data_IF_154899833174
#
_entry.id   IF_154899833174
#
_cell.length_a   1.000
_cell.length_b   1.000
_cell.length_c   1.000
_cell.angle_alpha   90.00
_cell.angle_beta   90.00
_cell.angle_gamma   90.00
#
_symmetry.space_group_name_H-M   'P 1'
#
loop_
_entity.id
_entity.type
_entity.pdbx_description
1 polymer ?
#
# COMPACT_ATOMS: atom_id res chain seq x y z
N UNK A 1 12.62 48.38 19.16
CA UNK A 1 11.66 48.33 18.15
C UNK A 1 9.93 48.07 18.49
N UNK A 2 9.36 48.06 18.63
CA UNK A 2 8.08 47.89 19.41
C UNK A 2 7.12 47.27 17.81
N UNK A 3 6.77 45.47 17.62
CA UNK A 3 6.29 45.68 16.38
C UNK A 3 4.53 45.35 16.92
N UNK A 4 4.17 45.88 15.94
CA UNK A 4 2.35 45.71 15.85
C UNK A 4 1.89 44.98 15.99
N UNK A 5 0.94 44.51 16.85
CA UNK A 5 -0.13 43.79 17.34
C UNK A 5 -0.39 42.66 15.89
N UNK A 6 -0.60 42.88 14.68
CA UNK A 6 -1.00 42.09 13.43
C UNK A 6 0.18 41.51 13.09
N UNK A 7 1.56 42.38 12.91
CA UNK A 7 2.67 42.03 12.94
C UNK A 7 2.70 40.78 13.04
N UNK A 8 2.61 40.55 14.68
CA UNK A 8 3.36 39.26 15.45
C UNK A 8 2.38 38.61 14.99
N UNK A 9 0.92 38.58 15.01
CA UNK A 9 -0.13 37.63 14.36
C UNK A 9 0.32 36.69 13.19
N UNK A 10 0.88 37.71 12.24
CA UNK A 10 1.09 37.38 10.47
C UNK A 10 2.10 36.82 11.15
N UNK A 11 3.08 36.74 11.50
CA UNK A 11 4.87 36.01 11.87
C UNK A 11 4.19 34.86 12.78
N UNK A 12 3.11 34.34 13.37
CA UNK A 12 3.14 33.52 13.92
C UNK A 12 2.01 32.04 13.40
N UNK A 13 1.54 33.09 12.69
CA UNK A 13 0.41 32.36 11.41
C UNK A 13 1.74 31.65 10.30
N UNK A 14 2.51 32.34 9.79
CA UNK A 14 3.30 31.94 9.21
C UNK A 14 4.41 31.20 10.24
N UNK A 15 4.55 31.29 10.69
CA UNK A 15 5.67 30.32 11.51
C UNK A 15 5.00 28.35 11.78
N UNK A 16 3.34 29.08 11.90
CA UNK A 16 2.66 27.79 12.31
C UNK A 16 2.36 26.78 11.02
N UNK A 17 1.93 27.69 10.15
CA UNK A 17 1.90 26.73 8.42
C UNK A 17 3.77 25.98 8.08
N UNK A 18 4.68 26.85 8.67
CA UNK A 18 5.46 26.60 8.02
C UNK A 18 6.24 25.20 8.58
N UNK A 19 6.14 25.14 10.04
CA UNK A 19 6.20 23.69 11.00
C UNK A 19 4.81 22.81 10.37
N UNK A 20 3.78 23.39 9.79
CA UNK A 20 3.31 21.82 9.37
C UNK A 20 3.65 21.53 8.25
N UNK A 21 4.33 22.11 7.06
CA UNK A 21 4.89 21.48 5.77
C UNK A 21 6.27 20.71 5.99
N UNK A 22 7.22 20.57 7.66
CA UNK A 22 7.73 20.19 7.46
C UNK A 22 7.90 18.15 8.08
N UNK A 23 6.72 18.25 8.47
CA UNK A 23 6.63 16.76 8.31
C UNK A 23 5.93 15.78 7.40
N UNK A 24 6.67 15.46 6.63
CA UNK A 24 6.69 14.30 5.32
C UNK A 24 7.09 13.21 6.63
N UNK A 25 5.81 12.49 6.46
CA UNK A 25 6.52 10.77 6.81
C UNK A 25 6.51 10.02 5.18
N UNK A 26 7.35 9.06 5.30
CA UNK A 26 7.85 8.17 4.33
C UNK A 26 8.13 6.75 4.58
N UNK A 27 6.81 5.78 3.98
CA UNK A 27 6.33 5.01 4.01
C UNK A 27 7.52 3.78 3.35
N UNK A 28 7.60 3.19 3.97
CA UNK A 28 8.78 1.99 3.21
C UNK A 28 8.32 0.42 3.34
N UNK A 29 8.73 -0.56 2.17
CA UNK A 29 8.42 -2.06 2.34
C UNK A 29 9.55 -2.35 3.96
N UNK A 30 9.18 -3.17 4.62
CA UNK A 30 10.33 -3.92 5.28
C UNK A 30 9.71 -5.39 4.84
N UNK A 31 8.21 -6.05 4.39
CA UNK A 31 8.39 -7.55 4.02
C UNK A 31 7.61 -7.63 3.28
N UNK A 32 7.53 -8.62 2.23
CA UNK A 32 6.40 -9.09 1.52
C UNK A 32 6.22 -10.91 2.10
N UNK A 33 5.22 -11.46 1.93
CA UNK A 33 4.77 -12.88 2.43
C UNK A 33 3.63 -13.17 1.78
N UNK A 34 3.54 -14.64 1.12
CA UNK A 34 2.45 -14.99 0.63
C UNK A 34 2.10 -15.81 1.58
N UNK A 35 0.97 -16.03 2.10
CA UNK A 35 0.78 -17.30 3.29
C UNK A 35 -0.16 -18.32 2.29
N UNK A 36 -0.92 -18.23 1.56
CA UNK A 36 -1.87 -19.33 0.98
C UNK A 36 -1.71 -18.81 -0.59
N UNK A 37 -1.73 -20.22 -1.65
CA UNK A 37 -2.59 -19.83 -2.79
C UNK A 37 -1.80 -19.72 -4.16
N UNK A 38 -0.16 -20.19 -3.54
CA UNK A 38 0.67 -20.81 -4.74
C UNK A 38 0.51 -21.39 -6.18
N UNK A 39 -0.81 -22.56 -5.90
CA UNK A 39 -1.59 -23.14 -6.94
C UNK A 39 -2.45 -22.19 -7.89
N UNK A 40 -2.67 -20.68 -7.04
CA UNK A 40 -3.40 -20.07 -7.98
C UNK A 40 -2.67 -18.52 -8.87
N UNK A 41 -1.66 -18.30 -7.81
CA UNK A 41 -0.94 -17.06 -8.30
C UNK A 41 0.27 -17.09 -7.35
N UNK A 42 1.39 -17.54 -7.56
CA UNK A 42 3.22 -17.97 -6.88
C UNK A 42 3.42 -16.42 -6.96
N UNK A 43 3.82 -15.78 -5.62
CA UNK A 43 4.63 -14.58 -6.40
C UNK A 43 6.30 -14.83 -5.43
N UNK A 44 7.02 -14.83 -6.33
CA UNK A 44 8.50 -14.71 -5.84
C UNK A 44 8.92 -13.17 -5.43
N UNK A 45 8.02 -12.58 -5.48
CA UNK A 45 8.23 -10.72 -5.03
C UNK A 45 9.00 -10.48 -3.61
N UNK A 46 10.49 -9.68 -3.66
CA UNK A 46 10.98 -9.49 -2.09
C UNK A 46 11.15 -8.07 -2.58
N UNK A 47 11.25 -8.11 -0.82
CA UNK A 47 11.60 -6.65 -0.02
C UNK A 47 13.21 -6.49 -0.47
N UNK A 48 13.97 -5.80 -0.73
CA UNK A 48 15.45 -5.08 -0.71
C UNK A 48 16.09 -4.10 -0.15
N UNK A 49 17.11 -3.47 0.39
CA UNK A 49 17.38 -2.31 0.49
C UNK A 49 17.79 -1.98 -0.79
N UNK A 50 17.59 -0.59 -1.38
CA UNK A 50 18.05 -0.19 -2.33
C UNK A 50 19.30 0.89 -2.07
N UNK A 51 19.15 1.93 -0.83
CA UNK A 51 20.12 2.51 -0.65
C UNK A 51 19.89 2.85 0.75
N UNK A 52 20.34 3.75 1.68
CA UNK A 52 20.30 4.04 3.11
C UNK A 52 18.97 3.64 3.31
N UNK A 53 17.68 4.89 2.83
CA UNK A 53 16.78 5.19 3.41
C UNK A 53 15.90 4.55 2.79
N UNK A 54 16.21 4.03 1.24
CA UNK A 54 15.03 3.45 0.60
C UNK A 54 15.18 1.77 0.18
N UNK A 55 13.93 1.08 0.62
CA UNK A 55 13.48 0.18 0.28
C UNK A 55 12.64 -0.28 -1.27
N UNK A 56 12.78 -0.79 -1.87
CA UNK A 56 12.12 -1.58 -3.32
C UNK A 56 11.77 -2.72 -3.04
N UNK A 57 10.56 -2.87 -3.94
CA UNK A 57 10.00 -3.86 -4.24
C UNK A 57 10.58 -5.08 -5.88
N UNK A 58 10.62 -6.15 -5.71
CA UNK A 58 11.48 -6.75 -7.01
C UNK A 58 10.95 -8.32 -6.82
N UNK A 59 10.41 -8.51 -8.43
CA UNK A 59 10.08 -9.73 -8.30
C UNK A 59 8.85 -10.59 -9.66
N UNK A 60 8.04 -11.22 -9.30
CA UNK A 60 7.23 -11.68 -10.67
C UNK A 60 6.17 -12.62 -9.90
N UNK A 61 4.45 -11.85 -9.83
CA UNK A 61 3.75 -12.99 -9.72
C UNK A 61 3.40 -14.12 -11.03
N UNK A 62 3.60 -14.71 -11.07
CA UNK A 62 3.03 -15.81 -11.49
C UNK A 62 1.98 -16.56 -11.61
N UNK A 63 0.76 -16.01 -12.67
CA UNK A 63 -0.55 -15.88 -12.23
C UNK A 63 -0.98 -17.85 -13.19
N UNK A 64 -1.22 -18.61 -12.11
CA UNK A 64 -1.45 -19.97 -12.78
C UNK A 64 -2.64 -20.59 -13.26
N UNK A 65 -3.51 -19.60 -13.10
CA UNK A 65 -5.13 -19.49 -12.90
C UNK A 65 -5.32 -18.39 -13.56
N UNK A 66 -6.74 -18.05 -14.25
CA UNK A 66 -7.48 -17.07 -14.81
C UNK A 66 -8.00 -16.38 -13.42
N UNK A 67 -8.41 -14.61 -13.10
CA UNK A 67 -8.89 -14.66 -11.90
C UNK A 67 -10.13 -13.85 -12.73
N UNK A 68 -11.68 -14.09 -12.32
CA UNK A 68 -12.58 -13.59 -12.80
C UNK A 68 -12.96 -12.74 -11.57
N UNK A 69 -14.29 -12.10 -11.83
CA UNK A 69 -14.61 -11.35 -10.83
C UNK A 69 -15.23 -11.90 -9.53
N UNK A 70 -15.66 -13.27 -9.40
CA UNK A 70 -16.05 -13.83 -8.22
C UNK A 70 -14.70 -14.17 -7.26
N UNK A 71 -13.57 -13.62 -7.43
CA UNK A 71 -12.61 -13.45 -6.32
C UNK A 71 -13.09 -12.02 -5.85
N UNK A 72 -13.14 -12.48 -4.22
CA UNK A 72 -13.32 -11.00 -3.64
C UNK A 72 -12.05 -10.98 -2.88
N UNK A 73 -11.48 -9.52 -3.08
CA UNK A 73 -10.47 -9.09 -2.19
C UNK A 73 -11.11 -8.62 -0.92
N UNK A 74 -9.91 -8.92 0.34
CA UNK A 74 -10.26 -8.02 1.55
C UNK A 74 -8.91 -7.63 2.04
N UNK A 75 -8.84 -6.34 2.52
CA UNK A 75 -8.09 -5.71 3.10
C UNK A 75 -7.94 -5.61 4.69
N UNK A 76 -7.34 -6.38 5.44
CA UNK A 76 -7.27 -5.82 7.11
C UNK A 76 -5.87 -5.20 7.43
N UNK A 77 -6.03 -4.07 8.27
CA UNK A 77 -4.75 -3.56 8.88
C UNK A 77 -4.67 -3.84 9.93
N UNK A 78 -3.52 -3.31 10.17
CA UNK A 78 -3.22 -3.29 11.57
C UNK A 78 -1.98 -2.54 11.76
N UNK A 79 -1.95 -2.01 13.11
CA UNK A 79 -0.88 -1.04 13.39
C UNK A 79 0.04 -1.20 14.86
N UNK A 80 0.83 -0.89 14.55
CA UNK A 80 2.06 -1.21 15.58
C UNK A 80 2.64 0.33 16.04
N UNK A 81 2.33 0.78 17.07
CA UNK A 81 3.08 2.11 17.41
C UNK A 81 4.59 1.84 17.95
N UNK A 82 4.88 1.09 18.67
CA UNK A 82 6.22 0.38 19.13
C UNK A 82 6.94 -0.09 18.28
N UNK A 83 6.66 -0.80 16.89
CA UNK A 83 7.49 -1.67 16.20
C UNK A 83 8.47 -2.78 16.66
N UNK A 84 7.26 -3.17 17.44
CA UNK A 84 7.44 -4.40 18.08
C UNK A 84 6.67 -5.54 18.13
N UNK A 85 6.65 -5.81 16.30
CA UNK A 85 5.38 -6.57 16.20
C UNK A 85 4.10 -7.11 16.82
N UNK A 86 3.95 -6.52 17.83
CA UNK A 86 2.65 -6.13 18.29
C UNK A 86 1.74 -5.01 17.54
N UNK A 87 0.49 -5.93 17.26
CA UNK A 87 -0.11 -5.32 16.09
C UNK A 87 -1.29 -4.99 16.85
N UNK A 88 -2.56 -3.98 16.57
CA UNK A 88 -3.70 -3.51 16.78
C UNK A 88 -4.77 -3.56 15.10
N UNK A 89 -5.13 -4.10 15.34
CA UNK A 89 -6.34 -3.87 14.06
C UNK A 89 -6.82 -2.79 13.98
N UNK A 90 -6.57 -2.18 12.89
CA UNK A 90 -6.95 -0.75 12.45
C UNK A 90 -8.39 -0.72 11.57
N UNK A 91 -9.31 -0.27 11.84
CA UNK A 91 -10.83 -0.39 10.93
C UNK A 91 -10.18 0.13 9.60
N UNK A 92 -10.27 -0.15 8.65
CA UNK A 92 -10.16 0.63 7.37
C UNK A 92 -11.35 0.11 6.77
N UNK A 93 -11.91 0.61 6.09
CA UNK A 93 -13.33 0.11 5.27
C UNK A 93 -13.11 0.22 4.07
N UNK A 94 -12.03 -0.58 3.71
CA UNK A 94 -12.05 -0.84 2.25
C UNK A 94 -12.92 -1.53 1.52
N UNK A 95 -14.31 -1.33 0.38
CA UNK A 95 -14.63 -2.55 0.28
C UNK A 95 -13.88 -3.62 -0.24
N UNK A 96 -14.95 -4.91 0.17
CA UNK A 96 -14.82 -6.31 -0.06
C UNK A 96 -15.10 -6.01 -1.52
N UNK A 97 -14.62 -6.22 -3.00
CA UNK A 97 -15.18 -6.18 -4.29
C UNK A 97 -14.17 -7.42 -4.72
N UNK A 98 -14.83 -7.69 -5.95
CA UNK A 98 -14.12 -8.56 -6.87
C UNK A 98 -13.33 -8.12 -7.38
N UNK A 99 -11.84 -9.26 -7.98
CA UNK A 99 -10.81 -8.36 -8.63
C UNK A 99 -11.05 -7.43 -10.03
N UNK A 100 -11.92 -8.01 -10.58
CA UNK A 100 -12.01 -6.94 -11.66
C UNK A 100 -12.24 -5.42 -11.41
N UNK A 101 -13.33 -5.57 -10.48
CA UNK A 101 -13.98 -4.26 -9.76
C UNK A 101 -13.09 -3.25 -9.07
N UNK A 102 -12.21 -4.05 -8.49
CA UNK A 102 -10.91 -3.77 -7.48
C UNK A 102 -9.98 -2.64 -8.21
N UNK A 103 -9.62 -3.59 -9.48
CA UNK A 103 -8.71 -3.27 -10.50
C UNK A 103 -9.22 -1.86 -10.98
N UNK A 104 -10.50 -2.01 -11.37
CA UNK A 104 -10.99 -0.59 -11.91
C UNK A 104 -10.95 0.36 -11.11
N UNK A 105 -11.31 0.36 -9.42
CA UNK A 105 -11.37 1.04 -9.02
C UNK A 105 -10.13 1.76 -8.42
N UNK A 106 -9.00 1.24 -8.64
CA UNK A 106 -7.60 1.59 -8.66
C UNK A 106 -7.29 2.49 -9.64
N UNK A 107 -7.82 2.04 -10.74
CA UNK A 107 -6.87 2.91 -11.82
C UNK A 107 -7.89 4.54 -12.01
N UNK A 108 -9.29 4.22 -11.58
CA UNK A 108 -9.90 5.42 -11.75
C UNK A 108 -9.73 5.87 -10.00
N UNK A 109 -9.01 5.97 -9.10
CA UNK A 109 -9.23 6.49 -7.96
C UNK A 109 -7.55 6.74 -7.50
N UNK A 110 -6.79 5.94 -8.17
CA UNK A 110 -5.57 5.60 -7.97
C UNK A 110 -4.37 5.72 -9.27
N UNK A 111 -4.29 6.87 -10.11
CA UNK A 111 -4.26 6.91 -11.50
C UNK A 111 -2.38 6.57 -11.42
N UNK A 112 -2.11 6.17 -11.76
CA UNK A 112 -0.46 5.83 -12.55
C UNK A 112 -0.05 4.67 -10.87
N UNK A 113 -0.68 4.08 -10.04
CA UNK A 113 -0.82 3.10 -8.93
C UNK A 113 -0.36 1.32 -9.81
N UNK A 114 -1.21 1.73 -11.10
CA UNK A 114 -0.92 0.19 -11.54
C UNK A 114 0.30 0.14 -12.33
N UNK A 115 0.85 1.25 -12.68
CA UNK A 115 2.34 1.35 -13.47
C UNK A 115 3.58 0.73 -12.58
N UNK A 116 3.50 0.20 -11.24
CA UNK A 116 4.00 -0.59 -10.58
C UNK A 116 3.96 -2.29 -11.31
N UNK A 117 2.83 -2.41 -11.97
CA UNK A 117 2.48 -3.65 -12.23
C UNK A 117 3.16 -3.91 -14.06
N UNK A 118 3.91 -4.17 -14.58
CA UNK A 118 4.95 -4.81 -15.87
C UNK A 118 3.77 -6.00 -16.18
N UNK A 119 3.14 -5.92 -17.07
CA UNK A 119 2.06 -6.80 -17.84
C UNK A 119 0.97 -7.04 -16.74
N UNK A 120 0.46 -6.32 -16.56
CA UNK A 120 -0.32 -6.38 -15.15
C UNK A 120 -1.90 -6.20 -15.73
N UNK A 121 -2.87 -6.22 -15.10
CA UNK A 121 -4.36 -6.06 -15.01
C UNK A 121 -4.45 -4.74 -16.47
N UNK A 122 -4.94 -4.69 -17.18
CA UNK A 122 -5.52 -3.38 -17.50
C UNK A 122 -6.92 -3.33 -16.97
N UNK A 123 -7.13 -1.55 -17.70
CA UNK A 123 -8.91 -0.88 -16.82
C UNK A 123 -9.70 -1.76 -17.62
N UNK A 124 -10.95 -2.19 -17.58
CA UNK A 124 -12.29 -2.73 -17.83
C UNK A 124 -11.48 -4.46 -18.38
N UNK A 125 -10.55 -4.95 -17.88
CA UNK A 125 -9.76 -6.06 -18.28
C UNK A 125 -11.08 -7.09 -17.13
N UNK A 126 -11.23 -8.00 -17.53
CA UNK A 126 -11.94 -8.99 -17.23
C UNK A 126 -12.47 -10.19 -18.05
N UNK A 127 -12.18 -11.33 -17.55
CA UNK A 127 -11.07 -12.02 -16.87
C UNK A 127 -9.74 -11.85 -16.67
N UNK A 128 -9.13 -11.56 -15.45
CA UNK A 128 -7.40 -11.62 -15.87
C UNK A 128 -7.03 -12.75 -16.05
N UNK A 129 -6.39 -12.89 -17.62
CA UNK A 129 -5.56 -14.26 -18.38
C UNK A 129 -4.55 -14.55 -17.34
N UNK A 130 -4.01 -16.11 -17.37
CA UNK A 130 -2.71 -16.72 -16.88
C UNK A 130 -1.42 -16.00 -17.62
N UNK A 131 -0.82 -15.06 -16.69
CA UNK A 131 0.31 -14.67 -17.05
C UNK A 131 1.54 -14.24 -15.94
N UNK A 132 2.67 -13.73 -16.44
CA UNK A 132 3.63 -13.16 -15.41
C UNK A 132 3.41 -11.88 -14.88
N UNK A 133 3.30 -11.36 -14.18
CA UNK A 133 3.62 -10.19 -13.50
C UNK A 133 4.22 -9.45 -12.98
N UNK A 134 5.48 -8.32 -13.75
CA UNK A 134 6.24 -8.14 -12.86
C UNK A 134 6.21 -6.80 -12.26
N UNK A 135 7.38 -6.70 -10.94
CA UNK A 135 7.75 -5.72 -10.41
C UNK A 135 9.04 -4.97 -10.18
N UNK A 136 9.65 -4.39 -11.20
CA UNK A 136 11.13 -4.06 -11.29
C UNK A 136 11.17 -2.84 -10.15
N UNK A 137 11.59 -2.66 -9.10
CA UNK A 137 12.52 -2.15 -8.17
C UNK A 137 12.01 -1.19 -7.30
N UNK A 138 10.50 -1.07 -7.22
CA UNK A 138 9.76 0.15 -6.89
C UNK A 138 9.45 0.22 -5.65
N UNK A 139 9.72 1.27 -5.01
CA UNK A 139 8.95 2.04 -4.03
C UNK A 139 7.67 1.97 -3.48
N UNK A 140 7.33 2.37 -2.64
CA UNK A 140 5.89 2.04 -2.03
C UNK A 140 5.87 3.81 -2.21
N UNK A 141 4.56 3.63 -2.75
CA UNK A 141 4.13 5.43 -2.89
C UNK A 141 3.85 5.78 -1.63
N UNK A 142 4.40 6.80 -0.85
CA UNK A 142 3.78 7.17 -0.05
C UNK A 142 2.12 7.57 0.29
N UNK A 143 2.26 8.64 -0.59
CA UNK A 143 1.36 9.18 -1.00
C UNK A 143 -0.56 8.62 -1.32
N UNK A 144 -0.30 7.40 -1.96
CA UNK A 144 -1.07 6.28 -1.90
C UNK A 144 -2.12 6.15 -0.12
N UNK A 145 -1.44 6.32 1.09
CA UNK A 145 -2.31 6.41 2.31
C UNK A 145 -2.40 8.18 2.28
N UNK A 146 -3.68 8.83 3.07
CA UNK A 146 -3.90 9.79 3.32
C UNK A 146 -2.98 10.16 4.83
N UNK A 147 -2.52 11.13 4.67
CA UNK A 147 -1.69 11.98 5.60
C UNK A 147 -2.02 12.13 7.18
N UNK A 148 -3.10 11.93 7.01
CA UNK A 148 -4.03 11.74 8.41
C UNK A 148 -4.65 10.38 9.01
N UNK A 149 -4.37 9.15 8.21
CA UNK A 149 -4.14 8.12 8.81
C UNK A 149 -3.18 7.42 9.06
N UNK A 150 -1.86 8.31 8.82
CA UNK A 150 -0.33 7.29 8.75
C UNK A 150 0.29 7.82 10.19
N UNK A 151 0.90 7.17 11.04
CA UNK A 151 2.03 7.52 12.30
C UNK A 151 2.84 6.67 12.13
N UNK A 152 4.32 7.17 12.95
CA UNK A 152 5.42 6.10 13.12
C UNK A 152 5.04 5.11 13.25
N UNK A 153 5.64 4.07 12.72
CA UNK A 153 5.43 2.71 13.22
C UNK A 153 5.45 1.57 12.23
N UNK A 154 5.12 0.37 12.68
CA UNK A 154 4.57 -0.36 11.69
C UNK A 154 3.40 -0.69 11.38
N UNK A 155 3.05 -0.71 10.04
CA UNK A 155 1.58 -0.99 9.42
C UNK A 155 2.25 -2.66 8.84
N UNK A 156 0.68 -3.52 8.87
CA UNK A 156 0.82 -4.60 8.66
C UNK A 156 -0.60 -5.39 7.58
N UNK A 157 -0.40 -5.38 6.53
CA UNK A 157 -1.58 -5.29 6.12
C UNK A 157 -1.90 -6.56 5.14
N UNK A 158 -2.69 -7.55 5.91
CA UNK A 158 -3.13 -8.62 5.30
C UNK A 158 -4.71 -8.93 4.15
N UNK A 159 -4.11 -9.11 2.57
CA UNK A 159 -5.03 -9.42 1.66
C UNK A 159 -4.95 -10.81 2.18
N UNK A 160 -6.34 -10.65 1.50
CA UNK A 160 -7.02 -12.26 1.14
C UNK A 160 -7.75 -12.29 0.03
N UNK A 161 -8.03 -13.46 -0.42
CA UNK A 161 -8.71 -13.15 -1.70
C UNK A 161 -9.52 -15.03 -1.57
N UNK A 162 -11.13 -14.33 -1.44
CA UNK A 162 -12.24 -15.24 -1.35
C UNK A 162 -12.10 -15.40 -2.15
N UNK A 163 -12.35 -17.28 -2.86
CA UNK A 163 -13.61 -17.64 -3.58
C UNK A 163 -15.11 -18.21 -3.28
N UNK A 164 -16.11 -18.44 -2.97
CA UNK A 164 -17.13 -18.56 -2.95
C UNK A 164 -17.26 -19.11 -1.04
N UNK A 165 -16.97 -17.93 -0.42
CA UNK A 165 -16.65 -17.83 0.88
C UNK A 165 -15.27 -18.97 1.40
N UNK A 166 -14.82 -19.49 0.60
CA UNK A 166 -13.19 -19.61 1.22
C UNK A 166 -12.16 -18.92 0.72
N UNK A 167 -11.05 -18.68 1.72
CA UNK A 167 -10.31 -17.97 1.54
C UNK A 167 -9.46 -18.94 0.71
N UNK A 168 -9.33 -18.10 -0.26
CA UNK A 168 -7.84 -19.21 -1.47
C UNK A 168 -6.42 -18.82 -2.05
N UNK A 169 -6.84 -17.54 -1.71
CA UNK A 169 -5.06 -16.54 -1.56
C UNK A 169 -4.68 -15.88 -0.58
N UNK A 170 -3.85 -15.64 -0.09
CA UNK A 170 -3.36 -14.27 0.72
C UNK A 170 -1.80 -13.59 1.00
N UNK A 171 -1.64 -12.83 1.26
CA UNK A 171 -0.17 -12.40 1.42
C UNK A 171 -0.46 -11.23 2.33
N UNK A 172 0.44 -10.98 3.40
CA UNK A 172 0.97 -9.73 4.10
C UNK A 172 2.08 -9.19 3.53
N UNK A 173 1.76 -7.94 3.60
CA UNK A 173 2.84 -6.84 3.58
C UNK A 173 2.94 -6.05 4.48
N UNK A 174 4.25 -5.62 4.96
CA UNK A 174 4.56 -4.96 6.50
C UNK A 174 5.57 -3.76 5.84
N UNK A 175 4.86 -2.67 6.11
CA UNK A 175 5.04 -1.46 5.84
C UNK A 175 5.77 -0.71 7.00
N UNK A 176 6.37 0.24 7.03
CA UNK A 176 7.00 1.04 7.98
C UNK A 176 7.05 2.02 7.61
N UNK A 177 6.46 2.95 8.47
CA UNK A 177 6.08 4.53 8.30
C UNK A 177 7.50 5.17 9.37
N UNK A 178 7.74 6.30 8.75
CA UNK A 178 8.99 7.12 9.46
C UNK A 178 9.05 8.85 9.02
N UNK A 179 9.21 9.49 10.03
CA UNK A 179 9.31 10.79 10.05
C UNK A 179 10.51 11.23 8.76
N UNK A 180 10.16 12.16 7.67
CA UNK A 180 11.66 12.29 6.71
C UNK A 180 12.61 13.41 7.20
#
# INVERSE_FOLDING_TARGET
MKFSRPVVVILLIVLLSCHYQAFGLKIRFESIEQTLGQDIAWTDIRVRKYNRTTTVANGTVYMSKEITNDYEYQLDLFYSRLGNQQFNHMPMKLPTAGFCDFVDYIYKNYPGYMSFFENGPQEGECPITVRDVHVFDKEFPSEAVPPLLVRNGLYKALVSCVLHGTEVLSFSVILKATDI
#
